data_IF_824290349918
#
_entry.id   IF_824290349918
#
_cell.length_a   1.000
_cell.length_b   1.000
_cell.length_c   1.000
_cell.angle_alpha   90.00
_cell.angle_beta   90.00
_cell.angle_gamma   90.00
#
_symmetry.space_group_name_H-M   'P 1'
#
loop_
_entity.id
_entity.type
_entity.pdbx_description
1 polymer ?
#
# COMPACT_ATOMS: atom_id res chain seq x y z
N UNK A 1 -18.45 3.18 -22.43
CA UNK A 1 -17.94 2.39 -21.46
C UNK A 1 -18.76 1.45 -22.06
N UNK A 2 -17.34 0.32 -22.37
CA UNK A 2 -17.88 -1.40 -22.50
C UNK A 2 -18.12 -1.58 -20.90
N UNK A 3 -18.83 -2.52 -21.29
CA UNK A 3 -19.68 -2.90 -19.78
C UNK A 3 -18.37 -5.02 -19.31
N UNK A 4 -18.30 -5.37 -18.74
CA UNK A 4 -17.59 -6.11 -18.13
C UNK A 4 -18.15 -7.69 -19.21
N UNK A 5 -18.99 -7.64 -19.51
CA UNK A 5 -19.45 -8.89 -20.20
C UNK A 5 -19.28 -8.52 -21.47
N UNK A 6 -18.91 -7.38 -22.44
CA UNK A 6 -18.34 -7.03 -23.83
C UNK A 6 -16.37 -7.61 -23.76
N UNK A 7 -15.66 -8.08 -22.75
CA UNK A 7 -14.73 -8.57 -22.83
C UNK A 7 -14.55 -10.27 -23.72
N UNK A 8 -13.76 -10.03 -24.82
CA UNK A 8 -13.01 -11.50 -25.17
C UNK A 8 -12.28 -12.24 -24.50
N UNK A 9 -12.28 -13.33 -23.85
CA UNK A 9 -11.41 -14.26 -23.19
C UNK A 9 -9.86 -14.20 -23.94
N UNK A 10 -9.86 -13.44 -24.98
CA UNK A 10 -8.70 -13.80 -25.87
C UNK A 10 -7.43 -12.28 -25.60
N UNK A 11 -8.66 -11.39 -24.74
CA UNK A 11 -7.48 -10.35 -24.12
C UNK A 11 -6.56 -9.55 -25.48
N UNK A 12 -6.57 -9.65 -26.66
CA UNK A 12 -6.42 -9.26 -27.70
C UNK A 12 -6.93 -7.21 -27.96
N UNK A 13 -8.23 -7.08 -27.67
CA UNK A 13 -8.49 -6.30 -27.38
C UNK A 13 -8.00 -4.92 -26.26
N UNK A 14 -7.36 -5.44 -25.09
CA UNK A 14 -6.69 -5.00 -24.17
C UNK A 14 -5.72 -4.69 -24.20
N UNK A 15 -4.64 -5.60 -25.18
CA UNK A 15 -3.59 -5.56 -26.08
C UNK A 15 -3.25 -4.24 -26.93
N UNK A 16 -4.40 -4.26 -27.59
CA UNK A 16 -4.33 -2.63 -28.51
C UNK A 16 -4.57 -1.43 -27.51
N UNK A 17 -5.61 -1.49 -26.80
CA UNK A 17 -5.61 0.01 -25.97
C UNK A 17 -4.66 0.18 -25.01
N UNK A 18 -3.54 -0.95 -24.38
CA UNK A 18 -2.79 -0.56 -23.43
C UNK A 18 -1.13 -0.25 -23.99
N UNK A 19 -1.57 -0.94 -25.09
CA UNK A 19 0.17 -0.73 -26.09
C UNK A 19 0.53 -1.70 -25.84
N UNK A 20 2.23 -2.34 -25.48
CA UNK A 20 3.09 -3.05 -25.40
C UNK A 20 3.49 -3.47 -24.41
N UNK A 21 2.44 -3.48 -23.32
CA UNK A 21 2.78 -3.74 -21.57
C UNK A 21 3.39 -5.41 -20.90
N UNK A 22 4.08 -5.09 -20.15
CA UNK A 22 5.08 -6.33 -19.94
C UNK A 22 3.80 -7.36 -19.77
N UNK A 23 2.51 -7.43 -19.76
CA UNK A 23 1.85 -8.60 -19.26
C UNK A 23 1.30 -9.79 -21.12
N UNK A 24 0.98 -8.35 -21.86
CA UNK A 24 -0.40 -8.29 -22.93
C UNK A 24 0.69 -8.33 -24.02
N UNK A 25 1.57 -7.60 -24.27
CA UNK A 25 2.72 -6.97 -25.53
C UNK A 25 3.47 -7.67 -25.99
N UNK A 26 3.52 -8.16 -27.47
CA UNK A 26 4.14 -8.81 -28.49
C UNK A 26 5.67 -8.80 -28.09
N UNK A 27 6.23 -9.62 -27.81
CA UNK A 27 8.01 -10.09 -27.89
C UNK A 27 8.64 -9.45 -29.38
N UNK A 28 9.15 -8.17 -29.11
CA UNK A 28 9.82 -7.86 -30.04
C UNK A 28 11.10 -8.17 -29.65
N UNK A 29 11.94 -8.91 -30.29
CA UNK A 29 13.13 -9.12 -29.67
C UNK A 29 14.12 -8.62 -29.67
N UNK A 30 14.12 -7.32 -30.38
CA UNK A 30 15.04 -6.31 -30.19
C UNK A 30 15.28 -4.94 -29.49
N UNK A 31 13.76 -4.79 -28.78
CA UNK A 31 13.76 -3.12 -28.14
C UNK A 31 14.28 -3.48 -26.99
N UNK A 32 14.94 -4.34 -26.39
CA UNK A 32 15.57 -4.01 -25.11
C UNK A 32 14.92 -3.71 -23.74
N UNK A 33 15.34 -4.28 -22.63
CA UNK A 33 14.34 -4.09 -21.76
C UNK A 33 13.38 -3.08 -21.05
N UNK A 34 12.15 -2.52 -20.96
CA UNK A 34 11.46 -1.98 -20.73
C UNK A 34 11.65 -1.27 -19.37
N UNK A 35 11.76 -0.15 -19.11
CA UNK A 35 12.01 0.82 -17.65
C UNK A 35 10.83 0.71 -16.78
N UNK A 36 11.36 0.38 -15.35
CA UNK A 36 10.05 0.34 -14.42
C UNK A 36 9.46 1.61 -14.38
N UNK A 37 10.49 2.49 -14.81
CA UNK A 37 10.21 4.04 -14.01
C UNK A 37 9.44 4.81 -15.51
N UNK A 38 9.89 4.95 -16.37
CA UNK A 38 9.62 5.61 -17.44
C UNK A 38 8.45 4.62 -18.21
N UNK A 39 8.79 3.50 -18.39
CA UNK A 39 8.25 2.71 -19.37
C UNK A 39 8.14 2.21 -20.37
N UNK A 40 9.36 3.05 -20.83
CA UNK A 40 10.38 3.08 -22.28
C UNK A 40 11.06 1.96 -22.27
N UNK A 41 11.36 1.09 -23.62
CA UNK A 41 12.23 0.39 -23.99
C UNK A 41 13.97 0.55 -23.92
N UNK A 42 14.70 -0.22 -23.82
CA UNK A 42 16.19 0.27 -24.12
C UNK A 42 17.08 0.91 -23.11
N UNK A 43 16.38 0.89 -21.68
CA UNK A 43 17.13 0.95 -21.15
C UNK A 43 16.67 0.37 -19.23
N UNK A 44 17.40 0.15 -18.02
CA UNK A 44 16.76 -0.46 -17.06
C UNK A 44 16.66 0.79 -16.19
N UNK A 45 15.98 0.28 -15.09
CA UNK A 45 15.37 1.45 -14.27
C UNK A 45 16.80 2.20 -13.49
N UNK A 46 17.64 1.69 -13.31
CA UNK A 46 18.93 2.55 -12.81
C UNK A 46 19.41 3.25 -13.95
N UNK A 47 20.01 2.93 -15.26
CA UNK A 47 19.74 4.24 -16.11
C UNK A 47 18.82 5.06 -16.29
N UNK A 48 17.51 5.26 -15.76
CA UNK A 48 16.75 5.73 -15.88
C UNK A 48 16.89 7.09 -15.55
N UNK A 49 17.11 7.81 -16.36
CA UNK A 49 17.63 9.61 -16.56
C UNK A 49 16.04 10.46 -15.94
N UNK A 50 14.92 9.71 -15.92
CA UNK A 50 14.04 10.20 -15.82
C UNK A 50 13.02 9.99 -14.71
N UNK A 51 12.92 11.24 -13.78
CA UNK A 51 12.00 10.92 -12.39
C UNK A 51 10.30 10.78 -12.43
N UNK A 52 9.92 9.94 -12.26
CA UNK A 52 8.34 9.79 -12.57
C UNK A 52 7.88 9.20 -11.33
N UNK A 53 6.87 9.45 -10.62
CA UNK A 53 6.09 9.43 -9.67
C UNK A 53 5.07 8.34 -9.47
N UNK A 54 5.27 7.19 -8.85
CA UNK A 54 4.99 5.92 -9.50
C UNK A 54 3.22 6.36 -8.85
N UNK A 55 3.40 7.08 -7.62
CA UNK A 55 1.87 7.50 -7.25
C UNK A 55 0.99 8.42 -7.85
N UNK A 56 1.21 9.35 -8.46
CA UNK A 56 0.63 10.01 -9.02
C UNK A 56 0.59 10.16 -10.68
N UNK A 57 1.86 9.62 -11.31
CA UNK A 57 2.10 9.33 -12.65
C UNK A 57 2.65 10.73 -13.12
N UNK A 58 3.40 11.75 -12.12
CA UNK A 58 3.84 13.12 -12.61
C UNK A 58 5.47 12.86 -13.22
N UNK A 59 5.87 13.57 -14.11
CA UNK A 59 7.15 13.23 -15.04
C UNK A 59 8.09 14.36 -14.81
N UNK A 60 9.25 14.24 -13.80
CA UNK A 60 9.93 15.03 -13.51
C UNK A 60 9.83 16.14 -12.65
N UNK A 61 8.87 15.95 -12.11
CA UNK A 61 8.56 16.68 -10.78
C UNK A 61 8.95 16.11 -9.34
N UNK A 62 8.35 15.25 -8.93
CA UNK A 62 8.77 14.26 -7.93
C UNK A 62 9.22 13.13 -7.66
N UNK A 63 9.98 12.40 -6.79
CA UNK A 63 10.57 11.05 -6.15
C UNK A 63 8.99 10.78 -5.42
N UNK A 64 8.50 9.66 -5.45
CA UNK A 64 7.08 8.93 -4.59
C UNK A 64 7.07 9.01 -3.23
N UNK A 65 8.53 9.30 -3.03
CA UNK A 65 7.68 10.02 -1.50
C UNK A 65 7.59 11.06 -1.23
N UNK A 66 7.96 11.85 -2.30
CA UNK A 66 7.82 13.56 -2.12
C UNK A 66 5.99 13.78 -2.59
N UNK A 67 5.48 13.07 -2.96
CA UNK A 67 4.47 13.49 -3.33
C UNK A 67 3.01 14.06 -3.18
N UNK A 68 3.18 15.10 -3.45
CA UNK A 68 1.88 15.74 -2.89
C UNK A 68 0.55 15.38 -2.77
N UNK A 69 -0.05 14.14 -3.86
CA UNK A 69 -0.95 13.58 -3.77
C UNK A 69 -1.15 12.63 -3.00
N UNK A 70 0.37 11.95 -2.35
CA UNK A 70 0.08 11.31 -1.22
C UNK A 70 0.38 12.19 0.24
N UNK A 71 1.18 13.01 0.37
CA UNK A 71 1.21 13.77 1.55
C UNK A 71 0.18 14.65 2.01
N UNK A 72 -0.79 13.58 2.72
CA UNK A 72 -1.70 14.46 3.16
C UNK A 72 -0.93 14.82 4.78
N UNK A 73 -1.71 16.21 5.04
CA UNK A 73 -1.27 17.20 6.54
C UNK A 73 -1.78 16.55 7.52
N UNK A 74 -1.57 15.50 8.49
CA UNK A 74 -2.17 14.90 9.28
C UNK A 74 -2.48 16.27 10.69
N UNK A 75 -2.65 17.58 10.19
CA UNK A 75 -3.08 18.28 11.25
C UNK A 75 -5.28 18.33 10.73
N UNK A 76 -4.87 19.31 9.10
CA UNK A 76 -5.96 19.35 8.74
C UNK A 76 -6.65 18.58 7.34
N UNK A 77 -5.83 17.13 7.05
CA UNK A 77 -6.36 15.82 6.35
C UNK A 77 -6.10 16.50 5.11
N UNK A 78 -6.11 17.53 4.53
CA UNK A 78 -5.76 18.36 2.91
C UNK A 78 -4.46 17.92 3.22
N UNK A 79 -4.44 17.18 1.29
CA UNK A 79 -3.18 16.94 0.33
C UNK A 79 -2.30 18.39 0.98
N UNK A 80 -0.74 17.73 0.11
CA UNK A 80 0.46 19.14 -0.31
C UNK A 80 1.20 19.46 0.48
N UNK A 81 0.72 19.28 1.94
CA UNK A 81 1.67 19.97 2.64
C UNK A 81 1.83 18.96 4.03
N UNK A 82 2.85 19.11 5.02
CA UNK A 82 3.19 18.41 6.41
C UNK A 82 2.84 19.20 7.21
N UNK A 83 2.03 18.85 8.43
CA UNK A 83 1.96 18.84 9.73
C UNK A 83 2.05 20.43 10.21
N UNK A 84 3.97 20.24 9.90
CA UNK A 84 5.02 21.28 10.25
C UNK A 84 4.95 22.80 9.71
N UNK A 85 4.22 23.12 8.15
CA UNK A 85 4.05 23.76 7.43
C UNK A 85 2.31 23.71 7.22
N UNK A 86 1.51 23.53 7.65
CA UNK A 86 0.18 23.89 8.06
C UNK A 86 -0.31 25.08 9.01
N UNK A 87 -1.33 25.69 7.87
CA UNK A 87 -1.52 27.29 8.55
C UNK A 87 -2.75 27.18 9.45
N UNK A 88 -3.20 26.17 9.57
CA UNK A 88 -4.48 25.75 10.21
C UNK A 88 -4.17 25.89 11.92
N UNK A 89 -5.02 26.46 12.71
CA UNK A 89 -4.73 25.43 14.11
C UNK A 89 -4.84 24.45 14.39
N UNK A 90 -3.54 23.95 15.74
CA UNK A 90 -3.24 22.51 15.66
C UNK A 90 -4.67 22.36 16.11
N UNK A 91 -4.95 20.92 15.66
CA UNK A 91 -6.36 20.18 16.13
C UNK A 91 -5.72 18.92 16.64
N UNK A 92 -6.39 18.84 18.01
CA UNK A 92 -5.85 17.65 18.76
C UNK A 92 -6.78 16.32 18.18
N UNK A 93 -5.76 15.64 17.31
CA UNK A 93 -6.13 14.14 16.72
C UNK A 93 -6.32 12.90 17.54
N UNK A 94 -7.71 12.57 18.02
CA UNK A 94 -7.91 11.38 18.91
C UNK A 94 -9.07 10.94 18.37
N UNK A 95 -9.13 9.61 17.73
CA UNK A 95 -9.37 8.38 17.62
C UNK A 95 -10.54 7.70 18.85
N UNK A 96 -11.98 8.14 19.46
CA UNK A 96 -12.33 7.20 20.67
C UNK A 96 -12.58 5.83 20.36
N UNK A 97 -12.50 5.61 18.68
CA UNK A 97 -12.80 4.24 18.42
C UNK A 97 -11.72 3.17 18.68
N UNK A 98 -10.63 3.61 18.06
CA UNK A 98 -9.45 2.76 18.52
C UNK A 98 -8.21 3.18 19.26
N UNK A 99 -8.78 4.49 20.13
CA UNK A 99 -7.38 5.33 20.73
C UNK A 99 -6.38 5.62 20.17
N UNK A 100 -6.31 5.89 18.86
CA UNK A 100 -5.36 6.53 17.65
C UNK A 100 -5.59 7.91 18.28
N UNK A 101 -4.07 8.81 18.01
CA UNK A 101 -3.90 10.13 17.97
C UNK A 101 -3.23 10.54 16.88
N UNK A 102 -3.57 9.49 15.91
CA UNK A 102 -3.19 9.29 14.22
C UNK A 102 -4.53 10.25 13.45
N UNK A 103 -5.79 10.27 13.80
CA UNK A 103 -6.30 9.88 12.84
C UNK A 103 -7.66 10.60 13.57
N UNK A 104 -8.48 11.10 13.13
CA UNK A 104 -10.16 11.73 13.50
C UNK A 104 -11.16 10.35 13.22
N UNK A 105 -11.96 10.03 14.31
CA UNK A 105 -13.32 8.99 14.52
C UNK A 105 -13.20 8.63 12.94
N UNK A 106 -13.86 9.94 12.28
CA UNK A 106 -14.40 9.88 10.75
C UNK A 106 -13.19 8.73 9.59
N UNK A 107 -12.43 9.24 9.91
CA UNK A 107 -10.76 8.26 9.30
C UNK A 107 -10.21 6.94 9.56
N UNK A 108 -11.00 6.53 10.83
CA UNK A 108 -10.80 5.02 11.56
C UNK A 108 -10.69 3.95 10.20
N UNK A 109 -9.63 3.56 10.37
CA UNK A 109 -9.55 1.93 9.53
C UNK A 109 -10.46 1.20 10.46
N UNK A 110 -10.73 1.00 11.40
CA UNK A 110 -11.49 0.09 11.70
C UNK A 110 -13.12 0.27 11.03
N UNK A 111 -13.33 1.44 10.61
CA UNK A 111 -14.57 1.57 9.55
C UNK A 111 -14.80 0.32 8.58
N UNK A 112 -13.55 0.46 7.90
CA UNK A 112 -13.15 -0.54 6.41
C UNK A 112 -12.54 -1.78 7.34
N UNK A 113 -11.79 -1.54 7.75
CA UNK A 113 -10.89 -2.97 8.46
C UNK A 113 -12.12 -3.66 9.75
N UNK A 114 -13.33 -4.04 8.95
CA UNK A 114 -13.67 -4.98 10.00
C UNK A 114 -14.66 -6.18 9.45
N UNK A 115 -13.98 -7.18 10.02
CA UNK A 115 -13.94 -8.64 9.91
C UNK A 115 -14.98 -9.73 10.38
N UNK A 116 -16.36 -10.01 9.43
CA UNK A 116 -17.08 -10.74 9.59
C UNK A 116 -17.09 -12.49 9.99
N UNK A 117 -16.88 -12.57 11.30
CA UNK A 117 -16.57 -14.22 11.46
C UNK A 117 -17.91 -14.80 11.40
N UNK A 118 -17.69 -15.85 10.61
CA UNK A 118 -18.61 -17.33 10.43
C UNK A 118 -19.26 -17.59 11.48
N UNK A 119 -20.77 -17.81 11.81
CA UNK A 119 -21.08 -18.34 12.58
C UNK A 119 -21.08 -19.55 12.81
N UNK A 120 -19.99 -20.49 13.56
CA UNK A 120 -19.89 -21.63 14.02
C UNK A 120 -18.62 -22.22 13.92
N UNK A 121 -17.76 -21.30 12.97
CA UNK A 121 -16.40 -21.49 12.34
C UNK A 121 -15.58 -21.51 14.01
N UNK A 122 -15.27 -22.55 14.33
CA UNK A 122 -14.56 -23.12 15.96
C UNK A 122 -13.13 -22.06 15.68
N UNK A 123 -12.77 -20.99 15.45
CA UNK A 123 -11.25 -20.15 15.66
C UNK A 123 -10.55 -20.40 16.83
N UNK A 124 -10.89 -21.79 17.59
CA UNK A 124 -9.75 -22.05 18.81
C UNK A 124 -8.52 -23.08 17.98
N UNK A 125 -8.83 -23.53 16.96
CA UNK A 125 -7.56 -24.56 16.45
C UNK A 125 -6.26 -23.89 15.92
N UNK A 126 -6.35 -22.89 15.90
CA UNK A 126 -4.86 -22.43 15.54
C UNK A 126 -4.56 -21.45 16.52
N UNK A 127 -2.98 -22.00 16.70
CA UNK A 127 -2.33 -20.65 17.32
C UNK A 127 -1.78 -19.68 16.69
N UNK A 128 -2.56 -18.10 16.90
CA UNK A 128 -1.37 -17.36 15.92
C UNK A 128 -0.18 -17.21 15.75
N UNK A 129 1.03 -17.53 16.42
CA UNK A 129 2.21 -17.50 16.53
C UNK A 129 2.71 -19.15 16.04
N UNK A 130 2.01 -20.24 15.76
CA UNK A 130 2.51 -21.24 15.23
C UNK A 130 2.68 -20.94 13.41
N UNK A 131 1.56 -20.34 12.99
CA UNK A 131 1.15 -19.57 11.67
C UNK A 131 1.73 -18.33 10.88
N UNK A 132 2.43 -17.76 12.28
CA UNK A 132 2.71 -16.28 11.69
C UNK A 132 4.03 -15.77 11.06
N UNK A 133 4.33 -15.60 9.77
CA UNK A 133 5.62 -15.52 9.11
C UNK A 133 5.90 -13.60 8.65
N UNK A 134 6.89 -13.36 9.35
CA UNK A 134 7.12 -11.88 8.55
C UNK A 134 7.20 -11.50 6.95
N UNK A 135 6.70 -10.71 6.58
CA UNK A 135 6.55 -10.22 5.24
C UNK A 135 8.00 -9.37 4.77
N UNK A 136 8.48 -9.10 6.00
CA UNK A 136 9.99 -7.91 5.84
C UNK A 136 11.25 -8.79 5.79
N UNK A 137 11.32 -10.12 6.89
CA UNK A 137 12.40 -11.09 7.04
C UNK A 137 11.96 -12.56 6.76
N UNK A 138 11.17 -12.83 6.88
CA UNK A 138 10.93 -14.43 6.42
C UNK A 138 10.70 -15.09 7.91
N UNK A 139 11.09 -14.45 8.81
CA UNK A 139 11.17 -15.38 10.45
C UNK A 139 9.71 -15.57 10.85
N UNK A 140 9.67 -16.86 11.50
CA UNK A 140 8.04 -17.18 11.97
C UNK A 140 8.39 -16.71 13.05
N UNK A 141 6.94 -16.20 13.75
CA UNK A 141 6.32 -15.80 15.23
C UNK A 141 6.14 -14.53 15.43
N UNK A 142 6.28 -13.44 14.25
CA UNK A 142 6.01 -12.35 14.66
C UNK A 142 5.33 -11.81 12.72
N UNK A 143 4.59 -10.56 12.30
CA UNK A 143 4.49 -10.33 11.43
C UNK A 143 4.86 -9.24 11.14
N UNK A 144 4.86 -8.84 10.17
CA UNK A 144 6.02 -7.70 9.29
C UNK A 144 6.10 -6.28 10.03
N UNK A 145 5.29 -6.26 10.82
CA UNK A 145 4.95 -4.46 11.53
C UNK A 145 5.35 -4.50 12.30
N UNK A 146 5.65 -5.61 13.16
CA UNK A 146 6.39 -5.66 14.50
C UNK A 146 7.74 -6.02 14.27
N UNK A 147 8.24 -5.83 13.12
CA UNK A 147 10.03 -6.84 12.87
C UNK A 147 10.55 -5.31 13.25
N UNK A 148 11.75 -5.91 14.48
CA UNK A 148 12.52 -5.10 14.30
C UNK A 148 13.76 -4.94 12.90
N UNK A 149 13.77 -5.42 12.19
CA UNK A 149 14.54 -5.53 11.13
C UNK A 149 14.19 -4.05 10.09
N UNK A 150 15.36 -3.29 9.75
CA UNK A 150 14.74 -2.25 9.13
C UNK A 150 14.08 -2.53 7.39
N UNK A 151 13.04 -1.87 7.27
CA UNK A 151 12.29 -1.78 6.17
C UNK A 151 12.82 -1.26 4.82
N UNK A 152 12.95 -2.18 3.89
CA UNK A 152 13.77 -1.63 2.33
C UNK A 152 12.32 -0.68 1.74
N UNK A 153 11.46 -0.78 1.98
CA UNK A 153 10.14 0.85 1.58
C UNK A 153 10.16 1.47 2.12
N UNK A 154 10.47 2.37 1.72
CA UNK A 154 10.68 3.94 1.88
C UNK A 154 9.36 4.56 2.68
N UNK A 155 8.01 4.32 2.11
CA UNK A 155 6.99 4.38 2.89
C UNK A 155 6.78 4.05 4.36
N UNK A 156 6.65 5.13 5.01
CA UNK A 156 6.50 5.30 6.28
C UNK A 156 4.88 5.48 6.47
N UNK A 157 4.42 4.27 6.86
CA UNK A 157 2.62 3.90 7.12
C UNK A 157 3.05 4.79 8.76
N UNK A 158 2.33 5.34 9.12
CA UNK A 158 1.93 6.02 10.81
C UNK A 158 0.79 4.81 11.34
N UNK A 159 0.29 4.23 10.99
CA UNK A 159 -0.72 3.09 11.20
C UNK A 159 -0.05 1.59 10.56
N UNK A 160 -0.38 0.75 11.53
CA UNK A 160 -0.28 -0.61 11.67
C UNK A 160 -1.19 -1.60 10.24
N UNK A 161 -0.77 -2.03 9.54
CA UNK A 161 -1.59 -2.62 8.78
C UNK A 161 -2.46 -4.18 8.97
N UNK A 162 -3.16 -4.82 7.97
CA UNK A 162 -4.09 -6.08 8.71
C UNK A 162 -2.97 -7.17 9.07
N UNK A 163 -1.34 -7.14 9.21
CA UNK A 163 -0.47 -7.86 9.30
C UNK A 163 0.10 -7.11 10.37
N UNK A 164 -0.45 -7.03 11.76
CA UNK A 164 0.37 -6.48 13.07
C UNK A 164 -0.39 -7.18 14.15
N UNK A 165 0.64 -7.54 15.18
CA UNK A 165 -0.18 -8.18 16.66
C UNK A 165 -1.52 -7.10 17.49
N UNK A 166 -1.44 -5.66 16.44
CA UNK A 166 -2.46 -5.32 17.33
C UNK A 166 -4.16 -5.69 16.51
N UNK A 167 -3.81 -6.53 15.53
CA UNK A 167 -4.93 -6.86 14.88
C UNK A 167 -5.72 -8.31 15.00
N UNK A 168 -4.77 -8.94 16.28
CA UNK A 168 -5.40 -10.08 16.77
C UNK A 168 -7.00 -9.82 17.18
N UNK A 169 -7.19 -11.20 17.58
CA UNK A 169 -8.51 -11.22 18.37
C UNK A 169 -7.66 -10.83 19.78
N UNK A 170 -8.39 -10.50 20.70
CA UNK A 170 -8.31 -9.66 21.95
C UNK A 170 -7.26 -11.06 22.73
N UNK A 171 -8.18 -12.14 22.78
CA UNK A 171 -7.45 -13.41 23.38
C UNK A 171 -5.74 -13.27 23.03
N UNK A 172 -5.51 -13.80 21.90
CA UNK A 172 -4.20 -13.30 21.13
C UNK A 172 -3.06 -12.42 21.70
N UNK A 173 -3.72 -10.99 21.67
CA UNK A 173 -3.16 -9.90 21.83
C UNK A 173 -2.29 -10.18 22.80
N UNK A 174 -2.66 -10.57 23.93
CA UNK A 174 -1.66 -10.51 25.29
C UNK A 174 -0.21 -11.70 25.00
N UNK A 175 -0.77 -12.68 24.25
CA UNK A 175 0.56 -13.79 24.17
C UNK A 175 0.85 -13.86 23.18
N UNK A 176 0.87 -12.53 22.20
CA UNK A 176 1.67 -12.54 20.92
C UNK A 176 2.71 -11.70 21.53
#
# INVERSE_FOLDING_TARGET
SYTIDELDDTNEQLVDLRGEGRYFGKVIEDLGPTCRNCHKRGHMAKDCKVVVCITCGAIEDHYTANCPTHQRCSNCGQGGHLRRACTEKSKFIYCKKCDSRNHPDEMCPTIWRSYMKKVGADVSAVDPKESTFCYNCGEKNHYGDDCIVPRVVTLRYQESSAFSGVNLPKQFVKAY
#
